data_IF_466214264459
#
_entry.id   IF_466214264459
#
_cell.length_a   1.000
_cell.length_b   1.000
_cell.length_c   1.000
_cell.angle_alpha   90.00
_cell.angle_beta   90.00
_cell.angle_gamma   90.00
#
_symmetry.space_group_name_H-M   'P 1'
#
loop_
_entity.id
_entity.type
_entity.pdbx_description
1 polymer ?
#
# COMPACT_ATOMS: atom_id res chain seq x y z
N UNK A 1 17.97 14.79 -18.98
CA UNK A 1 17.29 14.12 -17.72
C UNK A 1 16.98 14.27 -16.58
N UNK A 2 16.15 14.77 -16.27
CA UNK A 2 15.89 15.67 -14.55
C UNK A 2 14.75 14.92 -14.11
N UNK A 3 14.99 13.63 -13.65
CA UNK A 3 14.29 13.02 -12.77
C UNK A 3 13.81 13.57 -11.50
N UNK A 4 12.16 14.23 -11.66
CA UNK A 4 11.23 14.75 -11.21
C UNK A 4 11.25 14.04 -9.52
N UNK A 5 11.38 14.44 -8.60
CA UNK A 5 10.89 13.47 -7.70
C UNK A 5 9.87 13.44 -7.30
N UNK A 6 9.30 12.07 -7.13
CA UNK A 6 8.05 11.41 -6.65
C UNK A 6 7.71 11.75 -5.43
N UNK A 7 6.13 11.98 -5.01
CA UNK A 7 5.46 12.17 -3.65
C UNK A 7 6.59 11.53 -2.24
N UNK A 8 6.36 10.26 -2.40
CA UNK A 8 7.29 9.44 -1.54
C UNK A 8 8.68 10.07 -1.33
N UNK A 9 9.23 10.13 -2.35
CA UNK A 9 10.81 10.70 -2.13
C UNK A 9 11.39 12.59 -2.00
N UNK A 10 9.72 13.45 -1.75
CA UNK A 10 9.37 14.67 -1.35
C UNK A 10 9.25 14.27 0.59
N UNK A 11 8.57 13.24 0.58
CA UNK A 11 7.96 13.32 2.18
C UNK A 11 9.63 12.53 2.77
N UNK A 12 10.07 11.77 2.39
CA UNK A 12 11.28 11.37 2.72
C UNK A 12 12.74 12.08 2.80
N UNK A 13 12.93 13.10 2.59
CA UNK A 13 13.33 14.28 2.09
C UNK A 13 13.00 14.79 2.98
N UNK A 14 11.91 15.37 3.55
CA UNK A 14 11.23 16.10 4.71
C UNK A 14 11.50 15.32 6.11
N UNK A 15 11.53 13.76 6.42
CA UNK A 15 11.87 12.93 7.21
C UNK A 15 13.54 13.40 7.28
N UNK A 16 14.25 13.48 6.30
CA UNK A 16 15.67 13.57 6.74
C UNK A 16 15.52 15.20 7.37
N UNK A 17 14.95 16.38 6.78
CA UNK A 17 15.04 17.82 7.16
C UNK A 17 14.72 17.69 8.88
N UNK A 18 13.29 16.80 8.99
CA UNK A 18 13.19 16.69 10.51
C UNK A 18 14.30 16.12 11.39
N UNK A 19 14.98 15.12 11.16
CA UNK A 19 15.98 14.30 12.03
C UNK A 19 17.24 14.98 11.97
N UNK A 20 17.69 15.69 10.63
CA UNK A 20 19.22 15.80 10.31
C UNK A 20 19.65 17.23 10.99
N UNK A 21 18.28 18.22 10.75
CA UNK A 21 18.02 19.82 11.11
C UNK A 21 17.20 20.13 12.23
N UNK A 22 16.30 19.20 11.93
CA UNK A 22 15.15 20.28 13.27
C UNK A 22 15.38 19.46 14.68
N UNK A 23 15.25 18.58 14.59
CA UNK A 23 15.72 17.80 15.80
C UNK A 23 16.96 18.02 17.10
N UNK A 24 18.31 18.70 15.94
CA UNK A 24 19.04 18.81 17.24
C UNK A 24 18.65 20.20 17.88
N UNK A 25 17.75 21.04 16.94
CA UNK A 25 17.38 22.25 17.70
C UNK A 25 16.22 22.21 18.71
N UNK A 26 15.37 21.39 18.17
CA UNK A 26 14.26 21.53 19.66
C UNK A 26 14.45 20.66 20.18
N UNK A 27 15.63 19.64 20.45
CA UNK A 27 15.46 18.97 21.68
C UNK A 27 15.43 19.14 22.85
N UNK A 28 15.87 20.44 23.35
CA UNK A 28 15.75 20.85 24.79
C UNK A 28 14.18 21.06 25.43
N UNK A 29 13.49 20.80 24.36
CA UNK A 29 11.89 21.60 24.24
C UNK A 29 11.57 19.93 24.64
N UNK A 30 10.87 19.08 25.57
CA UNK A 30 10.36 17.47 25.32
C UNK A 30 9.13 17.97 24.50
N UNK A 31 8.15 18.49 24.66
CA UNK A 31 7.48 18.64 23.27
C UNK A 31 7.32 18.72 22.18
N UNK A 32 8.29 20.01 21.98
CA UNK A 32 8.56 19.98 20.36
C UNK A 32 9.31 18.92 20.08
N UNK A 33 9.91 18.10 20.33
CA UNK A 33 10.71 16.75 20.21
C UNK A 33 10.24 15.76 19.94
N UNK A 34 9.79 15.70 20.54
CA UNK A 34 8.11 14.48 20.87
C UNK A 34 7.40 14.85 19.22
N UNK A 35 6.78 16.25 19.08
CA UNK A 35 5.92 16.58 17.96
C UNK A 35 6.95 15.94 16.76
N UNK A 36 8.01 16.51 16.70
CA UNK A 36 8.97 16.51 15.68
C UNK A 36 8.99 14.47 15.27
N UNK A 37 9.18 14.01 16.26
CA UNK A 37 9.03 12.36 16.18
C UNK A 37 7.71 11.79 15.44
N UNK A 38 6.94 12.45 16.04
CA UNK A 38 5.83 11.96 15.64
C UNK A 38 5.60 12.27 14.34
N UNK A 39 5.77 13.64 13.53
CA UNK A 39 5.82 13.85 12.31
C UNK A 39 6.62 13.03 11.69
N UNK A 40 7.81 12.72 12.06
CA UNK A 40 8.46 12.18 11.34
C UNK A 40 8.34 10.76 10.90
N UNK A 41 7.46 10.20 12.15
CA UNK A 41 7.19 8.90 12.22
C UNK A 41 5.61 8.72 10.80
N UNK A 42 4.67 9.93 11.01
CA UNK A 42 3.68 9.97 10.14
C UNK A 42 4.18 9.96 9.12
N UNK A 43 5.06 10.83 8.42
CA UNK A 43 5.77 10.99 7.43
C UNK A 43 6.36 9.58 6.14
N UNK A 44 6.90 8.64 7.39
CA UNK A 44 7.22 7.80 7.02
C UNK A 44 5.97 6.70 6.66
N UNK A 45 5.04 6.75 7.63
CA UNK A 45 3.63 5.70 7.45
C UNK A 45 3.22 6.30 5.70
N UNK A 46 3.31 7.72 5.55
CA UNK A 46 3.03 7.90 4.37
C UNK A 46 3.46 7.55 3.19
N UNK A 47 5.03 7.57 3.38
CA UNK A 47 5.61 7.14 1.99
C UNK A 47 5.58 5.99 1.68
N UNK A 48 5.29 5.31 2.84
CA UNK A 48 5.34 3.64 2.49
C UNK A 48 3.94 3.34 1.95
N UNK A 49 2.84 4.03 2.49
CA UNK A 49 1.38 3.94 2.38
C UNK A 49 1.59 4.16 0.45
N UNK A 50 2.12 5.24 0.20
CA UNK A 50 2.40 5.39 -1.43
C UNK A 50 2.93 4.33 -1.96
N UNK A 51 4.68 4.05 -1.69
CA UNK A 51 5.31 2.73 -2.47
C UNK A 51 4.46 1.64 -2.29
N UNK A 52 3.74 1.02 -1.31
CA UNK A 52 3.43 -0.18 -1.24
C UNK A 52 2.04 -0.45 -1.10
N UNK A 53 1.16 0.52 -0.31
CA UNK A 53 -0.53 0.22 -0.14
C UNK A 53 -1.03 -0.32 -1.61
N UNK A 54 -1.16 0.56 -2.51
CA UNK A 54 -1.69 -0.51 -3.48
C UNK A 54 -1.37 -1.53 -3.85
N UNK A 55 -0.35 -1.86 -3.49
CA UNK A 55 0.14 -3.59 -4.09
C UNK A 55 -0.04 -4.48 -3.37
N UNK A 56 -0.05 -4.26 -1.95
CA UNK A 56 -0.72 -4.95 -0.44
C UNK A 56 -2.31 -4.62 -0.87
N UNK A 57 -2.96 -3.89 -0.91
CA UNK A 57 -4.13 -4.13 -1.37
C UNK A 57 -4.89 -4.88 -2.88
N UNK A 58 -3.82 -4.67 -3.76
CA UNK A 58 -3.91 -5.64 -4.94
C UNK A 58 -3.94 -6.98 -4.67
N UNK A 59 -3.03 -7.61 -4.35
CA UNK A 59 -2.45 -8.58 -3.55
C UNK A 59 -3.28 -9.34 -2.71
N UNK A 60 -3.90 -8.54 -1.64
CA UNK A 60 -5.58 -8.58 -0.77
C UNK A 60 -6.71 -9.21 -1.81
N UNK A 61 -7.11 -8.12 -2.59
CA UNK A 61 -8.09 -8.37 -3.56
C UNK A 61 -7.57 -9.95 -4.52
N UNK A 62 -6.60 -10.10 -4.66
CA UNK A 62 -6.45 -11.50 -5.90
C UNK A 62 -6.70 -12.69 -4.75
N UNK A 63 -6.06 -12.47 -3.65
CA UNK A 63 -6.32 -13.67 -3.20
C UNK A 63 -7.68 -13.78 -1.90
N UNK A 64 -8.42 -13.09 -1.58
CA UNK A 64 -9.82 -12.91 -1.68
C UNK A 64 -10.68 -13.88 -2.72
N UNK A 65 -10.24 -13.13 -3.74
CA UNK A 65 -11.57 -13.23 -4.88
C UNK A 65 -10.69 -15.50 -5.26
N UNK A 66 -9.32 -15.31 -5.47
CA UNK A 66 -9.17 -16.51 -5.06
C UNK A 66 -9.99 -17.66 -4.17
N UNK A 67 -10.08 -17.27 -3.26
CA UNK A 67 -10.79 -18.00 -2.15
C UNK A 67 -12.16 -17.97 -2.10
N UNK A 68 -12.50 -17.08 -2.69
CA UNK A 68 -14.09 -17.06 -2.70
C UNK A 68 -14.53 -17.67 -3.91
N UNK A 69 -14.10 -17.35 -5.07
CA UNK A 69 -14.19 -18.14 -6.37
C UNK A 69 -14.63 -19.17 -6.11
N UNK A 70 -13.56 -19.92 -5.27
CA UNK A 70 -12.59 -20.86 -5.65
C UNK A 70 -14.19 -22.20 -4.92
N UNK A 71 -14.82 -23.15 -5.41
CA UNK A 71 -16.04 -23.62 -4.88
C UNK A 71 -15.32 -24.27 -3.28
N UNK A 72 -15.40 -24.54 -2.76
CA UNK A 72 -14.91 -24.83 -1.24
C UNK A 72 -14.45 -26.60 -1.69
N UNK A 73 -12.53 -26.33 -1.84
CA UNK A 73 -12.36 -27.76 -2.50
C UNK A 73 -12.39 -28.72 -0.88
N UNK A 74 -12.94 -29.69 -1.32
CA UNK A 74 -12.61 -31.02 -0.51
C UNK A 74 -11.09 -31.35 -0.61
N UNK A 75 -10.12 -31.12 -0.01
CA UNK A 75 -8.35 -31.39 -0.15
C UNK A 75 -8.17 -31.68 -1.27
N UNK A 76 -7.38 -31.35 -2.06
CA UNK A 76 -6.64 -31.56 -3.03
C UNK A 76 -4.90 -30.66 -3.19
N UNK A 77 -4.08 -31.23 -3.09
CA UNK A 77 -2.77 -30.78 -3.09
C UNK A 77 -2.12 -30.36 -4.82
N UNK A 78 -1.21 -30.30 -4.84
CA UNK A 78 -0.78 -29.84 -6.56
C UNK A 78 -1.15 -29.52 -7.16
N UNK A 79 -0.51 -28.47 -8.32
CA UNK A 79 0.89 -28.50 -8.30
C UNK A 79 1.13 -27.45 -9.88
N UNK A 80 2.45 -26.73 -10.08
CA UNK A 80 2.68 -26.34 -11.32
C UNK A 80 2.13 -25.64 -12.31
N UNK A 81 2.11 -24.27 -12.68
CA UNK A 81 3.15 -24.04 -13.86
C UNK A 81 2.66 -22.42 -14.30
N UNK A 82 4.11 -22.39 -13.64
CA UNK A 82 4.14 -21.40 -15.24
C UNK A 82 4.06 -20.89 -16.51
N UNK A 83 3.37 -19.94 -16.89
CA UNK A 83 3.85 -19.52 -18.41
C UNK A 83 3.36 -17.96 -18.49
N UNK A 84 4.52 -17.01 -18.96
CA UNK A 84 4.55 -15.89 -19.89
C UNK A 84 3.64 -16.39 -21.42
N UNK A 85 3.80 -14.53 -21.54
CA UNK A 85 4.48 -14.09 -22.64
C UNK A 85 4.20 -12.76 -22.89
N UNK A 86 5.23 -12.66 -23.81
CA UNK A 86 5.43 -10.89 -23.87
C UNK A 86 4.68 -10.28 -25.15
N UNK A 87 4.85 -8.84 -25.08
CA UNK A 87 4.90 -8.16 -26.06
C UNK A 87 3.27 -7.52 -27.18
N UNK A 88 3.43 -6.17 -27.34
CA UNK A 88 3.90 -5.21 -27.92
C UNK A 88 3.74 -3.25 -28.15
N UNK A 89 4.60 -2.36 -28.29
CA UNK A 89 4.46 -1.58 -28.88
C UNK A 89 3.22 -0.87 -29.15
N UNK A 90 3.50 0.79 -28.57
CA UNK A 90 2.62 1.30 -29.43
C UNK A 90 3.28 3.19 -29.52
N UNK A 91 3.54 4.04 -30.10
CA UNK A 91 3.90 5.54 -30.23
C UNK A 91 3.08 6.46 -29.80
N UNK A 92 3.25 7.72 -29.79
CA UNK A 92 2.99 9.01 -30.35
C UNK A 92 3.05 10.32 -29.37
N UNK A 93 4.40 11.01 -29.90
CA UNK A 93 4.42 11.99 -30.20
C UNK A 93 3.46 13.31 -28.90
N UNK A 94 4.61 14.12 -28.67
CA UNK A 94 4.78 15.72 -28.56
C UNK A 94 3.99 16.33 -27.87
N UNK A 95 4.22 17.34 -26.78
CA UNK A 95 3.79 18.25 -26.40
C UNK A 95 4.68 18.89 -25.14
N UNK A 96 5.36 20.07 -25.69
CA UNK A 96 6.45 20.77 -25.02
C UNK A 96 5.29 21.71 -23.30
N UNK A 97 5.75 21.65 -22.55
CA UNK A 97 5.55 22.99 -21.28
C UNK A 97 7.05 23.54 -21.26
N UNK A 98 7.43 24.39 -21.51
CA UNK A 98 8.00 25.64 -21.01
C UNK A 98 6.94 26.44 -21.10
N UNK A 99 6.65 27.13 -19.41
CA UNK A 99 5.47 28.18 -19.02
C UNK A 99 4.83 27.65 -18.62
N UNK A 100 4.42 27.07 -17.23
CA UNK A 100 3.46 27.19 -16.20
C UNK A 100 4.33 27.40 -14.90
N UNK A 101 4.99 28.25 -14.15
CA UNK A 101 4.99 29.00 -13.26
C UNK A 101 4.37 29.89 -12.80
N UNK A 102 2.93 29.99 -12.49
CA UNK A 102 2.42 31.33 -12.21
C UNK A 102 1.15 30.74 -11.95
N UNK A 103 0.73 31.06 -10.79
CA UNK A 103 -0.59 31.09 -9.88
C UNK A 103 -1.37 29.59 -9.66
N UNK A 104 -1.34 29.29 -8.13
CA UNK A 104 -2.36 28.99 -7.74
C UNK A 104 -2.97 27.52 -8.07
N UNK A 105 -2.26 26.68 -8.76
CA UNK A 105 -2.25 25.13 -8.95
C UNK A 105 -2.43 24.39 -7.29
N UNK A 106 -3.86 24.01 -6.52
CA UNK A 106 -3.52 23.16 -5.71
C UNK A 106 -3.72 21.92 -6.48
N UNK A 107 -3.08 21.22 -6.97
CA UNK A 107 -3.08 19.97 -7.62
C UNK A 107 -3.23 19.26 -6.19
N UNK A 108 -4.32 18.77 -5.83
CA UNK A 108 -4.51 17.79 -4.83
C UNK A 108 -4.29 16.39 -5.70
N UNK A 109 -3.27 15.39 -5.99
CA UNK A 109 -2.61 14.53 -6.33
C UNK A 109 -4.32 13.54 -6.69
N UNK A 110 -4.44 13.42 -7.39
CA UNK A 110 -6.19 12.75 -8.22
C UNK A 110 -5.13 11.33 -7.89
N UNK A 111 -6.04 10.67 -6.94
CA UNK A 111 -5.75 9.20 -6.32
C UNK A 111 -5.44 8.70 -8.15
N UNK A 112 -4.81 7.58 -8.23
CA UNK A 112 -4.27 6.81 -9.47
C UNK A 112 -5.69 5.57 -10.10
N UNK A 113 -6.01 5.99 -11.22
CA UNK A 113 -7.57 5.70 -11.91
C UNK A 113 -7.75 4.01 -11.13
N UNK A 114 -9.10 3.85 -10.86
CA UNK A 114 -9.05 3.13 -10.35
C UNK A 114 -9.00 2.65 -8.49
N UNK A 115 -8.72 3.28 -7.98
CA UNK A 115 -8.55 3.70 -6.59
C UNK A 115 -9.37 3.35 -5.49
N UNK A 116 -10.67 4.15 -5.71
CA UNK A 116 -11.91 3.56 -5.06
C UNK A 116 -12.36 3.07 -5.28
N UNK A 117 -12.64 2.46 -6.48
CA UNK A 117 -12.94 0.99 -7.03
C UNK A 117 -12.35 -0.81 -6.26
N UNK A 118 -11.15 -0.24 -6.50
CA UNK A 118 -10.16 -1.42 -5.30
C UNK A 118 -10.47 -1.00 -4.16
N UNK A 119 -10.86 0.01 -3.40
CA UNK A 119 -10.66 0.35 -2.14
C UNK A 119 -12.30 -0.61 -1.72
N UNK A 120 -13.45 -0.05 -2.83
CA UNK A 120 -14.60 -0.95 -2.24
C UNK A 120 -14.70 -2.26 -3.07
N UNK A 121 -13.95 -2.83 -3.84
CA UNK A 121 -13.66 -4.08 -3.83
C UNK A 121 -13.17 -5.01 -2.28
N UNK A 122 -11.83 -4.28 -1.94
CA UNK A 122 -11.68 -4.95 -0.78
C UNK A 122 -12.34 -4.68 0.46
N UNK A 123 -13.31 -4.06 0.40
CA UNK A 123 -14.85 -3.98 2.06
C UNK A 123 -15.42 -4.93 1.13
N UNK A 124 -15.66 -5.53 0.24
CA UNK A 124 -16.93 -6.05 -0.09
C UNK A 124 -16.48 -7.74 -0.01
N UNK A 125 -15.38 -8.10 -0.65
CA UNK A 125 -14.47 -9.07 -0.29
C UNK A 125 -14.42 -9.69 1.20
N UNK A 126 -13.85 -8.77 2.17
CA UNK A 126 -13.54 -8.82 3.19
C UNK A 126 -15.23 -9.05 3.91
N UNK A 127 -16.15 -9.01 3.44
CA UNK A 127 -17.38 -8.76 4.31
C UNK A 127 -17.92 -10.48 3.69
N UNK A 128 -17.90 -10.47 2.69
CA UNK A 128 -17.84 -11.50 2.34
C UNK A 128 -17.04 -13.01 2.36
N UNK A 129 -16.40 -12.81 3.06
CA UNK A 129 -15.54 -13.83 3.68
C UNK A 129 -15.69 -13.33 5.67
N UNK A 130 -15.74 -12.69 5.92
CA UNK A 130 -16.22 -12.58 7.50
C UNK A 130 -17.72 -13.42 7.99
N UNK A 131 -18.86 -13.40 6.37
CA UNK A 131 -19.89 -14.28 6.01
C UNK A 131 -19.29 -15.54 6.21
N UNK A 132 -18.71 -16.01 5.17
CA UNK A 132 -18.21 -17.36 5.27
C UNK A 132 -17.45 -18.06 6.54
N UNK A 133 -17.01 -16.98 7.38
CA UNK A 133 -16.32 -17.13 8.80
C UNK A 133 -17.48 -17.96 8.96
N UNK A 134 -18.40 -16.62 9.61
CA UNK A 134 -19.43 -16.96 10.91
C UNK A 134 -20.70 -18.05 10.13
N UNK A 135 -20.81 -18.56 8.92
CA UNK A 135 -21.61 -19.53 8.27
C UNK A 135 -21.01 -20.98 8.47
N UNK A 136 -20.15 -21.14 8.16
CA UNK A 136 -18.80 -22.45 8.03
C UNK A 136 -18.23 -22.84 9.43
N UNK A 137 -17.79 -21.97 10.16
CA UNK A 137 -17.44 -22.44 11.48
C UNK A 137 -15.83 -22.09 10.85
N UNK A 138 -15.04 -21.63 10.18
CA UNK A 138 -13.79 -21.85 9.89
C UNK A 138 -12.92 -21.05 10.51
N UNK A 139 -12.85 -21.01 12.27
CA UNK A 139 -12.54 -20.55 12.89
C UNK A 139 -11.16 -21.21 13.24
N UNK A 140 -10.17 -21.95 12.92
CA UNK A 140 -9.52 -23.26 12.86
C UNK A 140 -7.83 -22.22 12.62
N UNK A 141 -6.96 -22.24 13.87
CA UNK A 141 -5.75 -21.48 13.67
C UNK A 141 -4.61 -21.50 12.39
N UNK A 142 -4.63 -23.14 12.20
CA UNK A 142 -4.25 -23.44 11.40
C UNK A 142 -4.79 -23.69 10.02
N UNK A 143 -5.86 -22.88 9.81
CA UNK A 143 -6.68 -23.22 8.19
C UNK A 143 -5.88 -22.13 7.45
N UNK A 144 -6.66 -22.56 6.58
CA UNK A 144 -5.79 -21.78 5.07
C UNK A 144 -6.87 -20.04 5.16
N UNK A 145 -8.10 -20.26 6.10
CA UNK A 145 -8.91 -18.82 6.52
C UNK A 145 -7.44 -18.26 7.27
N UNK A 146 -7.05 -18.51 8.25
CA UNK A 146 -6.71 -18.36 9.20
C UNK A 146 -5.18 -17.74 8.74
N UNK A 147 -4.43 -18.18 7.68
CA UNK A 147 -3.58 -17.85 6.80
C UNK A 147 -3.72 -16.71 6.23
N UNK A 148 -4.84 -16.52 5.43
CA UNK A 148 -5.36 -15.48 4.67
C UNK A 148 -5.54 -14.05 5.55
N UNK A 149 -6.06 -14.20 6.33
CA UNK A 149 -6.20 -13.21 7.56
C UNK A 149 -5.03 -12.42 8.23
N UNK A 150 -4.01 -13.75 8.48
CA UNK A 150 -2.55 -13.21 9.26
C UNK A 150 -1.69 -12.81 8.03
N UNK A 151 -1.95 -13.21 6.87
CA UNK A 151 -0.99 -12.13 5.99
C UNK A 151 -1.53 -11.04 5.60
N UNK A 152 -3.44 -10.59 5.54
CA UNK A 152 -3.56 -9.63 4.86
C UNK A 152 -3.22 -8.00 6.06
N UNK A 153 -3.04 -8.96 7.70
CA UNK A 153 -2.60 -8.10 8.54
C UNK A 153 -1.83 -7.68 8.74
N UNK A 154 -0.42 -8.66 8.36
CA UNK A 154 0.90 -8.59 8.30
C UNK A 154 1.19 -7.11 7.27
N UNK A 155 0.70 -7.84 6.21
CA UNK A 155 0.79 -6.54 5.01
C UNK A 155 0.40 -4.86 5.29
N UNK A 156 -1.13 -4.64 5.74
CA UNK A 156 -1.75 -3.78 6.91
C UNK A 156 -0.66 -2.92 8.06
N UNK A 157 -0.02 -4.04 8.57
CA UNK A 157 0.55 -3.72 10.10
C UNK A 157 2.43 -3.35 9.16
N UNK A 158 2.23 -4.02 7.66
CA UNK A 158 4.25 -3.14 7.51
C UNK A 158 4.05 -1.81 6.93
N UNK A 159 2.69 -1.54 6.40
CA UNK A 159 2.41 0.02 5.92
C UNK A 159 2.44 0.76 7.37
N UNK A 160 1.95 0.67 8.71
CA UNK A 160 2.02 1.53 9.63
C UNK A 160 3.25 1.17 10.13
N UNK A 161 4.09 0.28 10.46
CA UNK A 161 5.58 -0.32 11.31
C UNK A 161 5.97 -1.58 10.28
N UNK A 162 7.28 -0.51 9.77
CA UNK A 162 8.44 -1.56 9.54
C UNK A 162 8.75 -3.09 9.29
N UNK A 163 8.58 -3.00 10.78
CA UNK A 163 9.02 -4.52 11.43
C UNK A 163 8.20 -5.47 11.33
N UNK A 164 7.03 -5.66 10.69
CA UNK A 164 6.19 -6.38 10.01
C UNK A 164 6.39 -6.60 8.49
N UNK A 165 7.41 -6.01 8.31
CA UNK A 165 7.70 -6.31 6.44
C UNK A 165 8.29 -7.73 6.30
N UNK A 166 7.91 -8.32 5.19
CA UNK A 166 8.69 -9.19 5.50
C UNK A 166 10.03 -9.25 4.19
N UNK A 167 11.13 -9.71 5.39
CA UNK A 167 12.40 -9.66 4.24
C UNK A 167 12.48 -11.03 3.58
#
# INVERSE_FOLDING_TARGET
MQDKPDAANLLQTIQELLMKEIMPRVKADEFLAYQTLVSWNMLGVIAREIKSGAVYQNAEIQRLQEYLDSPTPALAQSGAAHSAPESKTADAVGATPETAIRAGDERTAEPEPGYYERMQQAVILNQKLAQKIRSEGLDNRDGVVWNLVKQSLVEKLAITNPRFGLD
#
